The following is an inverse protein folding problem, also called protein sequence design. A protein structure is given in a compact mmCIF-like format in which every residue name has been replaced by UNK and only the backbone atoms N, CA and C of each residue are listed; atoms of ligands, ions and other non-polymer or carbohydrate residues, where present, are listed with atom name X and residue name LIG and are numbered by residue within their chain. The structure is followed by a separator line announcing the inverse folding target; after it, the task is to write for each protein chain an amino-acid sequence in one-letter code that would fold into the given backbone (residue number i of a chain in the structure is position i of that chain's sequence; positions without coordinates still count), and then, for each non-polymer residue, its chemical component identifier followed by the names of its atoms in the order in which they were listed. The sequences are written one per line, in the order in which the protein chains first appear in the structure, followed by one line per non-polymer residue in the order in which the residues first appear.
data_IF_592109555101
#
_entry.id   IF_592109555101
#
_cell.length_a   1.000
_cell.length_b   1.000
_cell.length_c   1.000
_cell.angle_alpha   90.00
_cell.angle_beta   90.00
_cell.angle_gamma   90.00
#
_symmetry.space_group_name_H-M   'P 1'
#
loop_
_entity.id
_entity.type
_entity.pdbx_description
1 polymer ?
#
# COMPACT_ATOMS: atom_id res chain seq x y z
N UNK A 1 18.47 -15.40 16.86
CA UNK A 1 18.65 -13.96 17.38
C UNK A 1 18.01 -13.07 17.06
N UNK A 2 18.57 -12.11 17.63
CA UNK A 2 17.70 -10.67 17.28
C UNK A 2 18.16 -9.88 16.04
N UNK A 3 16.53 -9.58 15.74
CA UNK A 3 17.03 -8.95 14.42
C UNK A 3 17.20 -7.76 14.42
N UNK A 4 17.62 -6.38 13.97
CA UNK A 4 18.20 -5.52 13.97
C UNK A 4 17.45 -4.54 12.89
N UNK A 5 16.92 -3.42 13.64
CA UNK A 5 16.12 -2.43 12.77
C UNK A 5 16.64 -1.26 12.32
N UNK A 6 17.20 -0.14 11.80
CA UNK A 6 17.15 0.76 11.85
C UNK A 6 15.68 1.64 10.86
N UNK A 7 15.50 3.10 11.22
CA UNK A 7 14.46 3.41 10.85
C UNK A 7 14.82 5.04 10.45
N UNK A 8 15.05 5.48 8.80
CA UNK A 8 15.55 7.01 8.64
C UNK A 8 14.16 7.50 8.01
N UNK A 9 13.86 8.16 9.01
CA UNK A 9 12.79 9.16 8.17
C UNK A 9 12.87 10.74 7.58
N UNK A 10 11.79 10.69 6.33
CA UNK A 10 12.02 11.72 5.79
C UNK A 10 10.94 12.79 5.79
N UNK A 11 10.72 13.95 5.15
CA UNK A 11 9.82 14.88 4.79
C UNK A 11 9.66 14.25 3.40
N UNK A 12 8.18 13.61 3.18
CA UNK A 12 7.76 13.65 1.90
C UNK A 12 7.43 14.58 0.94
N UNK A 13 7.04 14.55 -0.36
CA UNK A 13 7.20 15.86 -1.43
C UNK A 13 5.67 16.97 -1.15
N UNK A 14 5.09 15.73 -0.16
CA UNK A 14 3.42 16.44 0.72
C UNK A 14 3.85 17.13 1.41
N UNK A 15 4.41 17.44 2.28
CA UNK A 15 4.94 18.27 3.49
C UNK A 15 5.74 19.45 2.73
N UNK A 16 6.22 18.97 1.97
CA UNK A 16 7.05 20.04 1.35
C UNK A 16 6.35 21.30 0.04
N UNK A 17 5.39 20.83 -0.54
CA UNK A 17 4.40 21.33 -1.45
C UNK A 17 3.31 21.99 -0.12
N UNK A 18 2.86 21.22 0.35
CA UNK A 18 2.19 22.44 1.98
C UNK A 18 2.48 23.54 2.68
N UNK A 19 4.01 23.49 2.65
CA UNK A 19 4.54 24.61 3.34
C UNK A 19 4.71 25.52 2.08
N UNK A 20 4.92 25.22 1.02
CA UNK A 20 5.33 26.39 0.40
C UNK A 20 3.81 26.43 -0.09
N UNK A 21 2.81 26.17 -0.35
CA UNK A 21 0.98 26.44 -0.75
C UNK A 21 0.95 27.50 0.47
N UNK A 22 0.95 26.92 1.78
CA UNK A 22 0.59 27.83 2.83
C UNK A 22 1.85 29.16 3.15
N UNK A 23 2.93 29.46 2.75
CA UNK A 23 3.61 30.11 2.27
C UNK A 23 3.37 31.41 1.26
N UNK A 24 2.71 30.50 -0.38
CA UNK A 24 1.96 31.48 -1.00
C UNK A 24 0.77 32.05 -0.76
N UNK A 25 -0.46 31.63 0.07
CA UNK A 25 -1.20 32.43 0.85
C UNK A 25 -1.08 32.99 1.57
N UNK A 26 0.24 32.88 2.82
CA UNK A 26 0.40 34.09 3.54
C UNK A 26 0.96 34.76 2.15
N UNK A 27 1.28 35.21 1.02
CA UNK A 27 1.71 36.19 0.49
C UNK A 27 0.69 36.97 -0.21
N UNK A 28 -0.13 35.86 -0.61
CA UNK A 28 -1.74 36.31 -1.28
C UNK A 28 -2.39 37.40 0.01
N UNK A 29 -2.51 36.64 1.01
CA UNK A 29 -3.15 37.50 2.03
C UNK A 29 -2.27 38.95 2.21
N UNK A 30 -1.23 39.11 2.07
CA UNK A 30 -0.51 40.79 2.61
C UNK A 30 -0.60 41.27 1.25
N UNK A 31 -1.11 40.45 0.19
CA UNK A 31 -1.37 41.43 -1.42
C UNK A 31 -2.21 41.63 -1.08
N UNK A 32 -3.75 41.02 -0.88
CA UNK A 32 -4.83 41.47 -0.60
C UNK A 32 -5.19 42.48 -0.19
N UNK A 33 -4.20 42.48 1.95
CA UNK A 33 -4.84 43.46 2.38
C UNK A 33 -4.14 44.69 1.66
N UNK A 34 -3.28 44.72 1.41
CA UNK A 34 -2.54 46.59 0.88
C UNK A 34 -3.25 46.79 -0.55
N UNK A 35 -4.22 45.65 -1.58
CA UNK A 35 -4.86 46.06 -2.38
C UNK A 35 -6.01 46.51 -2.02
N UNK A 36 -6.87 45.89 -1.62
CA UNK A 36 -8.53 45.94 -1.41
C UNK A 36 -8.32 47.49 0.00
N UNK A 37 -7.14 47.95 0.74
CA UNK A 37 -7.38 49.37 1.22
C UNK A 37 -7.14 50.49 0.30
N UNK A 38 -6.29 49.92 -0.39
CA UNK A 38 -6.02 50.99 -1.72
C UNK A 38 -7.56 51.41 -2.61
N UNK A 39 -8.13 50.23 -3.05
CA UNK A 39 -9.43 49.88 -3.69
C UNK A 39 -10.60 50.73 -2.89
N UNK A 40 -10.23 50.98 -1.62
CA UNK A 40 -11.41 52.13 -0.85
C UNK A 40 -12.36 50.63 -0.01
N UNK A 41 -12.57 49.45 -0.16
CA UNK A 41 -12.81 48.00 0.34
C UNK A 41 -13.13 48.46 2.32
N UNK A 42 -14.39 48.24 2.09
CA UNK A 42 -15.14 48.36 3.88
C UNK A 42 -13.98 47.30 4.79
N UNK A 43 -13.33 48.06 5.75
CA UNK A 43 -12.88 47.61 7.11
C UNK A 43 -12.87 46.04 7.31
N UNK A 44 -14.43 45.86 7.37
CA UNK A 44 -14.94 44.45 7.74
C UNK A 44 -14.56 43.14 6.59
N UNK A 45 -14.92 43.82 5.36
CA UNK A 45 -14.59 42.66 4.20
C UNK A 45 -13.58 42.34 4.22
N UNK A 46 -12.64 43.50 4.20
CA UNK A 46 -11.03 43.25 3.96
C UNK A 46 -10.93 42.64 5.22
N UNK A 47 -11.03 42.87 6.40
CA UNK A 47 -10.65 41.93 7.64
C UNK A 47 -11.13 40.20 7.34
N UNK A 48 -12.71 40.16 6.97
CA UNK A 48 -12.98 38.62 6.51
C UNK A 48 -11.91 37.77 5.44
N UNK A 49 -12.00 38.50 4.24
CA UNK A 49 -10.74 38.08 3.47
C UNK A 49 -9.55 37.63 3.47
N UNK A 50 -8.93 38.62 4.33
CA UNK A 50 -7.48 37.86 4.68
C UNK A 50 -7.57 37.31 5.98
N UNK A 51 -8.52 37.13 6.65
CA UNK A 51 -8.44 36.30 7.70
C UNK A 51 -8.87 34.50 7.21
N UNK A 52 -9.59 34.96 6.24
CA UNK A 52 -10.09 33.73 5.22
C UNK A 52 -8.65 32.74 4.43
N UNK A 53 -8.14 33.75 4.18
CA UNK A 53 -6.78 33.50 3.77
C UNK A 53 -5.81 32.77 4.30
N UNK A 54 -5.60 33.60 5.66
CA UNK A 54 -4.77 32.98 6.80
C UNK A 54 -5.26 31.65 7.37
N UNK A 55 -6.71 31.42 7.47
CA UNK A 55 -7.37 30.71 7.96
C UNK A 55 -7.05 29.09 7.16
N UNK A 56 -7.48 29.43 5.63
CA UNK A 56 -7.00 28.37 4.75
C UNK A 56 -5.04 28.30 4.91
N UNK A 57 -4.47 29.07 5.40
CA UNK A 57 -2.79 28.59 5.09
C UNK A 57 -2.62 28.05 6.20
N UNK A 58 -3.20 28.47 7.71
CA UNK A 58 -2.80 27.51 8.75
C UNK A 58 -3.67 26.11 8.49
N UNK A 59 -4.74 26.20 7.85
CA UNK A 59 -5.33 24.55 7.38
C UNK A 59 -4.41 23.57 6.49
N UNK A 60 -4.16 24.55 5.54
CA UNK A 60 -2.89 23.63 4.66
C UNK A 60 -1.52 22.96 5.26
N UNK A 61 -0.95 23.97 6.64
CA UNK A 61 0.46 23.90 6.82
C UNK A 61 0.18 22.60 8.02
N UNK A 62 -0.96 22.92 8.61
CA UNK A 62 -1.51 21.79 9.56
C UNK A 62 -1.80 20.37 9.10
N UNK A 63 -2.63 20.49 8.08
CA UNK A 63 -2.40 19.12 7.02
C UNK A 63 -1.20 18.60 6.56
N UNK A 64 -0.63 19.43 6.08
CA UNK A 64 1.00 19.20 5.54
C UNK A 64 1.63 18.09 7.00
N UNK A 65 1.62 19.39 8.25
CA UNK A 65 2.29 18.59 9.35
C UNK A 65 1.81 17.36 10.02
N UNK A 66 0.36 17.02 10.09
CA UNK A 66 -0.05 16.26 10.54
C UNK A 66 0.33 14.89 9.70
N UNK A 67 0.57 14.75 8.28
CA UNK A 67 0.74 13.42 7.70
C UNK A 67 1.50 12.53 8.41
N UNK A 68 1.51 11.34 8.61
CA UNK A 68 2.79 10.20 8.86
C UNK A 68 4.07 10.67 7.80
N UNK A 69 5.08 10.64 8.31
CA UNK A 69 6.53 11.28 7.69
C UNK A 69 6.66 9.91 7.20
N UNK A 70 7.68 9.80 5.71
CA UNK A 70 7.80 8.46 4.76
C UNK A 70 8.90 8.39 6.14
N UNK A 71 9.82 6.82 6.30
CA UNK A 71 10.37 6.09 6.43
C UNK A 71 11.21 5.53 5.60
N UNK A 72 12.41 4.90 5.32
CA UNK A 72 13.38 4.17 5.02
C UNK A 72 13.57 2.93 6.19
N UNK A 73 13.53 2.08 5.84
CA UNK A 73 13.41 1.26 6.77
C UNK A 73 14.79 0.04 6.59
N UNK A 74 15.65 -0.48 7.02
CA UNK A 74 16.63 -1.31 7.24
C UNK A 74 16.76 -2.09 8.12
N UNK A 75 16.66 -3.43 7.68
CA UNK A 75 16.27 -4.82 8.74
C UNK A 75 17.38 -5.84 7.93
N UNK A 76 18.57 -6.02 9.57
CA UNK A 76 19.31 -7.32 8.87
C UNK A 76 18.94 -8.31 9.87
N UNK A 77 18.49 -9.42 9.88
CA UNK A 77 18.61 -10.63 10.57
C UNK A 77 19.72 -11.48 10.25
N UNK A 78 20.04 -12.49 10.63
CA UNK A 78 21.14 -13.38 10.65
C UNK A 78 21.34 -14.04 9.57
N UNK A 79 20.48 -13.80 8.43
CA UNK A 79 20.98 -14.58 7.10
C UNK A 79 20.02 -13.75 5.95
N UNK A 80 19.32 -12.69 5.94
CA UNK A 80 18.83 -12.04 5.08
C UNK A 80 18.61 -10.27 5.51
N UNK A 81 19.22 -9.65 4.59
CA UNK A 81 18.70 -7.83 4.54
C UNK A 81 17.42 -7.46 4.07
N UNK A 82 16.45 -6.97 4.47
CA UNK A 82 15.19 -6.34 4.19
C UNK A 82 15.75 -4.83 4.36
N UNK A 83 15.07 -4.06 3.00
CA UNK A 83 15.04 -2.89 3.12
C UNK A 83 13.71 -2.09 2.13
N UNK A 84 13.48 -0.85 2.07
CA UNK A 84 12.24 -0.17 1.70
C UNK A 84 11.84 0.84 2.23
N UNK A 85 10.35 1.57 2.15
CA UNK A 85 10.15 2.72 2.48
C UNK A 85 8.57 1.79 2.97
N UNK A 86 7.93 3.09 3.57
CA UNK A 86 6.55 2.49 4.70
C UNK A 86 5.16 2.65 3.11
N UNK A 87 5.41 2.74 2.29
CA UNK A 87 4.52 3.10 1.71
C UNK A 87 4.65 2.04 0.20
N UNK A 88 6.06 1.27 0.31
CA UNK A 88 5.98 0.29 -0.91
C UNK A 88 6.46 -0.71 -0.25
N UNK A 89 6.95 -1.79 -1.15
CA UNK A 89 7.26 -3.03 -0.96
C UNK A 89 8.60 -3.10 0.18
N UNK A 90 8.34 -4.00 0.83
CA UNK A 90 10.28 -4.23 1.30
C UNK A 90 11.02 -5.52 0.25
N UNK A 91 11.88 -5.01 0.11
CA UNK A 91 12.85 -5.89 -0.99
C UNK A 91 13.86 -6.38 -0.10
N UNK A 92 14.05 -7.92 -0.46
CA UNK A 92 14.86 -8.59 0.29
C UNK A 92 15.87 -9.61 -0.17
N UNK A 93 17.26 -9.61 0.19
CA UNK A 93 18.16 -10.39 -0.16
C UNK A 93 18.64 -10.90 0.94
N UNK A 94 19.13 -12.22 0.54
CA UNK A 94 19.77 -13.17 1.28
C UNK A 94 21.50 -12.63 1.76
N UNK A 95 21.73 -12.80 3.09
CA UNK A 95 22.78 -12.13 3.32
C UNK A 95 24.59 -12.73 2.78
N UNK A 96 23.99 -13.85 1.98
CA UNK A 96 25.47 -15.17 1.17
C UNK A 96 24.92 -14.39 -0.06
N UNK A 97 24.02 -13.38 -0.29
CA UNK A 97 23.99 -13.35 -2.13
C UNK A 97 24.79 -11.64 -2.06
N UNK A 98 25.26 -11.14 -0.61
CA UNK A 98 25.76 -10.04 -0.89
C UNK A 98 27.16 -9.98 -1.04
N UNK A 99 27.53 -9.32 -2.25
CA UNK A 99 28.93 -8.95 -2.28
C UNK A 99 29.76 -7.83 -2.03
N UNK A 100 29.38 -7.11 -1.86
CA UNK A 100 30.06 -5.89 -1.13
C UNK A 100 29.13 -5.21 -0.28
N UNK A 101 29.61 -4.60 0.90
CA UNK A 101 29.07 -3.24 0.98
C UNK A 101 30.01 -2.23 1.35
N UNK A 102 29.53 -0.75 1.49
CA UNK A 102 30.39 0.48 2.03
C UNK A 102 29.07 1.97 2.61
N UNK A 103 29.88 2.23 3.23
CA UNK A 103 29.12 3.30 3.77
C UNK A 103 29.75 4.45 3.12
N UNK A 104 28.48 5.12 2.53
CA UNK A 104 28.75 6.21 1.07
C UNK A 104 28.58 7.80 2.13
N UNK A 105 28.81 8.79 1.36
CA UNK A 105 29.04 9.75 1.99
C UNK A 105 27.58 10.56 2.12
N UNK A 106 27.39 12.11 2.55
CA UNK A 106 25.66 12.08 2.38
C UNK A 106 25.06 12.11 0.92
N UNK A 107 23.83 11.96 0.71
CA UNK A 107 23.22 11.97 -0.22
C UNK A 107 22.83 13.15 -0.53
N UNK A 108 22.89 13.42 -1.83
CA UNK A 108 22.36 14.69 -2.31
C UNK A 108 20.83 14.94 -3.27
N UNK A 109 20.18 13.74 -2.82
CA UNK A 109 19.05 13.71 -3.09
C UNK A 109 18.12 12.87 -1.91
N UNK A 110 16.66 12.93 -1.96
CA UNK A 110 15.78 12.48 -1.22
C UNK A 110 15.14 11.33 -2.54
N UNK A 111 15.14 10.47 -2.48
CA UNK A 111 14.63 9.27 -2.71
C UNK A 111 14.10 8.34 -2.99
N UNK A 112 12.41 8.14 -3.14
CA UNK A 112 12.03 7.07 -2.08
C UNK A 112 11.44 6.15 -3.63
N UNK A 113 12.30 5.79 -4.74
CA UNK A 113 11.69 4.98 -6.03
C UNK A 113 12.56 3.54 -6.04
N UNK A 114 11.75 2.82 -6.14
CA UNK A 114 11.90 1.15 -6.71
C UNK A 114 11.71 1.28 -7.92
N UNK A 115 12.28 1.26 -8.83
CA UNK A 115 12.46 1.24 -10.17
C UNK A 115 13.89 1.23 -10.24
N UNK A 116 14.08 0.96 -12.38
CA UNK A 116 15.31 0.68 -12.43
C UNK A 116 16.32 1.41 -11.68
N UNK A 117 16.43 2.70 -10.96
CA UNK A 117 17.38 2.93 -10.07
C UNK A 117 16.70 2.68 -8.68
N UNK A 118 17.87 1.92 -8.11
CA UNK A 118 18.50 1.39 -7.04
C UNK A 118 18.77 2.15 -5.63
N UNK A 119 18.02 3.06 -6.00
CA UNK A 119 18.18 4.57 -4.98
C UNK A 119 17.26 4.78 -4.08
N UNK A 120 17.68 4.64 -2.36
CA UNK A 120 16.61 4.65 -1.23
C UNK A 120 17.53 5.30 -0.39
N UNK A 121 17.59 7.14 -0.97
CA UNK A 121 18.76 8.09 -0.45
C UNK A 121 17.63 8.99 0.34
N UNK A 122 18.36 9.63 1.58
CA UNK A 122 17.16 10.72 1.71
C UNK A 122 18.39 11.81 2.12
N UNK A 123 18.17 13.03 1.85
CA UNK A 123 19.08 14.56 1.62
C UNK A 123 19.83 14.86 3.15
N UNK A 124 21.22 14.62 2.68
CA UNK A 124 21.99 15.19 3.92
C UNK A 124 22.49 13.68 4.89
N UNK A 125 21.81 12.64 4.48
CA UNK A 125 21.99 11.92 5.66
C UNK A 125 22.78 10.56 4.77
N UNK A 126 23.56 10.27 4.91
CA UNK A 126 24.52 8.92 5.05
C UNK A 126 23.77 7.47 4.16
N UNK A 127 24.45 6.79 3.36
CA UNK A 127 23.69 5.96 2.68
C UNK A 127 24.94 4.79 3.16
N UNK A 128 24.40 3.27 2.78
CA UNK A 128 25.01 2.37 2.51
C UNK A 128 24.73 1.73 1.75
N UNK A 129 25.67 1.66 0.89
CA UNK A 129 25.93 1.04 -1.23
C UNK A 129 26.53 -0.57 -0.92
N UNK A 130 24.80 -1.44 -1.00
CA UNK A 130 24.78 -2.76 -0.63
C UNK A 130 24.85 -3.13 -2.56
N UNK A 131 25.95 -4.20 -2.57
CA UNK A 131 25.78 -4.84 -3.31
C UNK A 131 25.51 -6.50 -3.64
N UNK A 132 24.34 -6.56 -4.19
CA UNK A 132 23.67 -8.49 -4.10
C UNK A 132 24.22 -8.67 -5.33
N UNK A 133 24.40 -10.27 -5.90
CA UNK A 133 24.28 -11.00 -6.79
C UNK A 133 23.07 -11.39 -7.06
N UNK A 134 22.52 -10.72 -8.39
CA UNK A 134 21.69 -11.52 -8.89
C UNK A 134 21.44 -12.83 -9.53
N UNK A 135 20.06 -13.36 -8.74
CA UNK A 135 20.28 -15.00 -8.86
C UNK A 135 19.39 -15.37 -10.60
N UNK A 136 19.78 -15.05 -11.67
CA UNK A 136 19.58 -15.31 -12.96
C UNK A 136 19.46 -16.56 -13.27
N UNK A 137 18.58 -17.35 -13.75
CA UNK A 137 18.15 -18.28 -14.50
C UNK A 137 18.87 -18.41 -15.93
N UNK A 138 20.34 -18.40 -15.95
CA UNK A 138 20.70 -18.39 -16.96
C UNK A 138 20.53 -19.49 -18.21
N UNK A 139 19.58 -18.54 -19.00
CA UNK A 139 19.44 -19.22 -20.45
C UNK A 139 20.26 -18.49 -21.35
N UNK A 140 21.27 -19.40 -22.45
CA UNK A 140 22.44 -18.90 -22.67
C UNK A 140 22.21 -17.45 -23.10
N UNK A 141 23.80 -16.43 -23.28
CA UNK A 141 24.44 -15.89 -24.05
C UNK A 141 25.07 -14.83 -23.41
N UNK A 142 26.46 -14.23 -23.97
CA UNK A 142 27.80 -13.56 -23.90
C UNK A 142 27.36 -13.03 -22.53
N UNK A 143 28.76 -12.77 -21.88
CA UNK A 143 29.70 -11.35 -20.81
C UNK A 143 29.38 -10.31 -21.07
N UNK A 144 28.88 -9.95 -19.96
CA UNK A 144 28.90 -8.22 -19.81
C UNK A 144 28.78 -8.57 -18.09
N UNK A 145 29.97 -8.38 -17.63
CA UNK A 145 30.19 -8.91 -16.13
C UNK A 145 29.15 -7.92 -15.19
N UNK A 146 28.79 -6.63 -15.39
CA UNK A 146 28.22 -5.78 -15.06
C UNK A 146 26.91 -5.40 -15.22
N UNK A 147 26.00 -6.63 -15.33
CA UNK A 147 24.58 -6.60 -15.36
C UNK A 147 24.38 -7.46 -14.61
N UNK A 148 24.71 -8.22 -13.92
CA UNK A 148 24.62 -9.55 -12.81
C UNK A 148 25.03 -9.14 -11.49
N UNK A 149 24.33 -7.79 -11.12
CA UNK A 149 24.77 -7.04 -9.58
C UNK A 149 23.50 -6.33 -9.58
N UNK A 150 23.20 -6.16 -8.10
CA UNK A 150 21.55 -5.04 -7.90
C UNK A 150 22.50 -4.42 -6.69
N UNK A 151 22.92 -3.22 -7.18
CA UNK A 151 23.30 -2.23 -6.59
C UNK A 151 22.09 -0.87 -5.53
N UNK A 152 22.29 -1.18 -4.29
CA UNK A 152 21.32 -0.08 -3.78
C UNK A 152 22.51 0.77 -3.08
N UNK A 153 21.74 2.13 -2.38
CA UNK A 153 21.84 2.91 -1.98
C UNK A 153 20.93 3.16 -0.79
N UNK A 154 21.28 2.58 0.49
CA UNK A 154 20.07 3.03 1.63
C UNK A 154 20.16 3.92 2.73
N UNK A 155 19.47 5.07 2.65
CA UNK A 155 20.01 5.88 4.02
C UNK A 155 20.12 5.32 5.09
N UNK A 156 20.85 5.71 6.12
CA UNK A 156 21.45 5.64 7.67
C UNK A 156 21.73 6.78 7.92
N UNK A 157 20.96 6.91 9.51
CA UNK A 157 21.66 7.97 10.39
C UNK A 157 22.56 7.56 10.68
N UNK A 158 23.57 8.39 10.56
CA UNK A 158 25.24 8.96 11.27
C UNK A 158 24.90 8.77 12.88
N UNK A 159 25.70 7.94 13.55
CA UNK A 159 25.29 7.64 15.03
C UNK A 159 23.98 6.88 15.79
N UNK A 160 23.42 6.53 14.79
CA UNK A 160 22.44 5.43 15.22
C UNK A 160 23.21 4.10 15.86
N UNK A 161 23.00 3.83 17.37
CA UNK A 161 23.38 2.56 17.72
C UNK A 161 22.99 1.17 16.83
N UNK A 162 21.37 1.21 16.62
CA UNK A 162 21.29 0.30 15.35
C UNK A 162 21.99 -0.01 14.02
N UNK A 163 22.66 1.10 13.28
CA UNK A 163 22.84 1.32 12.43
C UNK A 163 24.37 0.69 12.65
N UNK A 164 25.27 1.12 14.21
CA UNK A 164 26.35 0.25 14.41
C UNK A 164 26.32 -1.30 13.75
N UNK A 165 25.20 -1.85 15.01
CA UNK A 165 24.97 -3.20 15.16
C UNK A 165 24.92 -3.92 13.71
N UNK A 166 23.97 -2.98 12.93
CA UNK A 166 23.98 -3.22 11.42
C UNK A 166 24.84 -3.46 10.66
N UNK A 167 26.19 -2.64 11.08
CA UNK A 167 27.21 -2.64 10.36
C UNK A 167 28.32 -3.70 10.53
N UNK A 168 28.23 -3.93 11.61
CA UNK A 168 29.36 -4.76 12.68
C UNK A 168 28.95 -6.38 11.79
N UNK A 169 27.20 -6.59 11.74
CA UNK A 169 26.68 -7.88 11.32
C UNK A 169 27.25 -7.76 9.86
N UNK A 170 26.79 -6.93 9.19
CA UNK A 170 27.76 -7.01 7.60
C UNK A 170 28.66 -7.25 7.59
N UNK A 171 29.78 -7.30 8.30
CA UNK A 171 31.20 -6.97 8.34
C UNK A 171 31.47 -8.39 8.67
N UNK A 172 30.96 -9.05 9.16
CA UNK A 172 30.68 -10.59 9.98
C UNK A 172 30.35 -11.18 8.49
N UNK A 173 29.67 -11.45 7.95
CA UNK A 173 29.07 -11.91 6.68
C UNK A 173 29.69 -11.93 5.59
N UNK A 174 30.31 -10.15 5.21
CA UNK A 174 31.02 -9.71 4.23
C UNK A 174 32.17 -9.57 4.42
N UNK A 175 33.30 -9.80 4.69
CA UNK A 175 34.94 -9.12 4.65
C UNK A 175 34.94 -8.78 3.92
N UNK A 176 34.97 -7.03 4.09
CA UNK A 176 34.80 -5.92 3.52
C UNK A 176 36.32 -6.25 2.61
N UNK A 177 36.12 -6.36 0.99
CA UNK A 177 37.12 -6.17 0.17
C UNK A 177 37.52 -4.34 0.25
N UNK A 178 37.82 -3.38 0.93
CA UNK A 178 38.34 -1.91 1.00
C UNK A 178 38.54 -1.87 -0.09
N UNK A 179 37.88 -1.06 -0.76
CA UNK A 179 38.32 -0.67 -2.20
C UNK A 179 39.22 0.74 -1.84
N UNK A 180 40.67 0.38 -1.77
CA UNK A 180 41.53 1.39 -1.36
C UNK A 180 42.14 1.57 -2.94
N UNK A 181 40.77 2.46 -3.63
CA UNK A 181 41.15 3.37 -5.22
C UNK A 181 42.11 4.24 -4.76
N UNK A 182 42.99 3.89 -3.36
CA UNK A 182 44.50 5.15 -3.76
C UNK A 182 45.39 4.91 -3.34
N UNK A 183 45.92 3.22 -3.17
CA UNK A 183 46.86 2.39 -2.67
C UNK A 183 47.35 1.40 -3.70
N UNK A 184 46.46 1.01 -4.72
CA UNK A 184 46.56 -0.21 -6.16
C UNK A 184 47.52 0.73 -7.18
N UNK A 185 48.19 2.06 -7.24
CA UNK A 185 48.97 2.81 -8.43
C UNK A 185 50.27 2.72 -7.78
N UNK A 186 50.67 1.98 -7.05
CA UNK A 186 51.90 1.81 -6.08
C UNK A 186 53.04 -0.01 -6.09
N UNK A 187 51.63 -0.81 -6.98
CA UNK A 187 52.44 -2.30 -6.58
C UNK A 187 52.44 -3.00 -8.08
N UNK A 188 51.68 -2.07 -9.20
CA UNK A 188 51.73 -2.96 -10.22
C UNK A 188 52.80 -2.72 -11.32
N UNK A 189 54.20 -2.59 -10.53
CA UNK A 189 55.55 -2.87 -11.19
C UNK A 189 55.92 -3.38 -11.00
N UNK A 190 55.94 -4.72 -9.94
CA UNK A 190 56.99 -5.61 -9.64
C UNK A 190 56.35 -7.12 -8.95
N UNK A 191 55.91 -7.38 -10.31
CA UNK A 191 56.08 -9.41 -10.54
C UNK A 191 55.44 -9.82 -11.77
N UNK A 192 55.69 -9.55 -12.94
CA UNK A 192 55.46 -9.92 -14.15
C UNK A 192 56.43 -11.36 -13.91
N UNK A 193 55.71 -12.69 -13.59
CA UNK A 193 56.34 -13.76 -14.15
C UNK A 193 55.50 -14.82 -14.03
N UNK A 194 55.40 -15.86 -14.86
CA UNK A 194 55.37 -17.31 -15.04
C UNK A 194 53.92 -17.75 -14.98
N UNK A 195 53.15 -17.91 -16.44
CA UNK A 195 52.64 -19.00 -16.82
C UNK A 195 52.97 -20.85 -16.42
N UNK A 196 52.23 -21.52 -16.41
CA UNK A 196 51.73 -22.95 -16.87
C UNK A 196 50.35 -23.34 -16.67
N UNK A 197 50.08 -23.63 -18.10
CA UNK A 197 48.86 -24.66 -18.84
C UNK A 197 48.96 -26.25 -18.50
N UNK A 198 47.84 -26.81 -17.88
CA UNK A 198 47.41 -27.92 -18.25
C UNK A 198 45.44 -27.89 -17.58
N UNK A 199 44.94 -28.19 -18.55
CA UNK A 199 44.59 -29.66 -19.04
C UNK A 199 43.03 -30.12 -19.30
N UNK A 200 42.61 -30.46 -20.21
CA UNK A 200 41.39 -30.41 -20.38
C UNK A 200 40.54 -31.73 -20.09
N UNK A 201 39.14 -32.15 -19.86
CA UNK A 201 37.93 -32.99 -19.96
C UNK A 201 37.60 -33.93 -19.24
N UNK A 202 36.70 -35.00 -19.24
CA UNK A 202 35.41 -34.09 -19.93
C UNK A 202 34.12 -34.77 -19.13
N UNK A 203 33.04 -34.05 -19.20
CA UNK A 203 31.49 -34.47 -18.89
C UNK A 203 30.88 -35.71 -19.30
N UNK A 204 29.88 -36.67 -18.96
CA UNK A 204 29.36 -37.03 -19.86
C UNK A 204 27.75 -36.80 -20.02
N UNK A 205 27.30 -36.72 -20.00
CA UNK A 205 25.76 -36.92 -21.44
C UNK A 205 25.23 -37.82 -20.36
N UNK A 206 23.65 -38.34 -20.57
CA UNK A 206 22.37 -37.55 -21.02
C UNK A 206 20.95 -38.82 -20.40
N UNK A 207 20.15 -38.33 -20.26
CA UNK A 207 19.00 -39.28 -20.21
C UNK A 207 18.10 -39.01 -19.30
N UNK A 208 16.60 -38.54 -19.39
CA UNK A 208 15.19 -38.52 -18.67
C UNK A 208 14.40 -37.50 -18.13
N UNK A 209 13.48 -37.54 -18.67
CA UNK A 209 12.32 -36.22 -18.59
C UNK A 209 11.29 -36.53 -16.99
N UNK A 210 12.00 -35.72 -15.97
CA UNK A 210 10.66 -35.53 -15.11
C UNK A 210 9.94 -34.58 -15.08
N UNK A 211 8.34 -34.96 -14.41
CA UNK A 211 7.30 -35.13 -14.64
C UNK A 211 7.05 -32.85 -13.93
N UNK A 212 6.32 -32.55 -14.45
CA UNK A 212 5.71 -30.91 -14.40
C UNK A 212 6.05 -30.83 -12.74
N UNK A 213 7.07 -30.37 -11.95
CA UNK A 213 6.05 -29.34 -10.64
C UNK A 213 5.55 -28.28 -10.60
N UNK A 214 5.13 -28.62 -9.17
CA UNK A 214 3.75 -27.05 -9.30
C UNK A 214 4.22 -25.84 -9.30
N UNK A 215 2.81 -25.40 -8.76
CA UNK A 215 3.69 -23.87 -9.08
C UNK A 215 4.30 -23.22 -8.45
N UNK A 216 5.31 -22.32 -8.80
CA UNK A 216 5.91 -21.15 -8.41
C UNK A 216 5.25 -20.52 -7.41
N UNK A 217 5.95 -21.00 -5.80
CA UNK A 217 5.95 -20.22 -4.51
C UNK A 217 6.40 -19.03 -5.08
N UNK A 218 5.56 -17.86 -4.95
CA UNK A 218 6.35 -16.42 -5.01
C UNK A 218 6.93 -15.98 -3.67
N UNK A 219 8.18 -16.23 -3.45
CA UNK A 219 9.12 -15.89 -2.93
C UNK A 219 9.09 -14.64 -2.69
N UNK A 220 8.15 -13.24 -2.79
CA UNK A 220 8.70 -11.73 -2.46
C UNK A 220 7.75 -11.46 -1.53
N UNK A 221 7.27 -11.89 -0.89
CA UNK A 221 6.77 -11.67 0.31
C UNK A 221 6.71 -12.04 1.71
N UNK A 222 6.83 -11.27 2.96
CA UNK A 222 6.92 -11.97 4.36
C UNK A 222 5.46 -13.30 4.46
N UNK A 223 6.55 -14.43 4.77
CA UNK A 223 5.08 -15.64 4.90
C UNK A 223 5.13 -15.87 6.54
N UNK A 224 4.17 -16.33 7.10
CA UNK A 224 4.34 -16.46 8.57
C UNK A 224 5.13 -18.10 8.39
N UNK A 225 5.23 -19.01 7.53
CA UNK A 225 5.97 -20.06 7.50
C UNK A 225 7.56 -19.59 7.62
N UNK A 226 8.03 -18.47 6.81
CA UNK A 226 9.57 -18.36 6.91
C UNK A 226 9.51 -17.45 8.27
N UNK A 227 8.93 -17.16 9.01
CA UNK A 227 9.06 -16.37 10.02
C UNK A 227 10.18 -17.03 10.88
N UNK A 228 11.36 -16.39 11.34
CA UNK A 228 12.19 -16.50 12.03
C UNK A 228 12.20 -16.66 13.43
N UNK A 229 11.09 -16.40 14.01
CA UNK A 229 10.39 -16.16 15.51
C UNK A 229 8.88 -16.46 15.97
N UNK A 230 8.61 -16.55 16.88
CA UNK A 230 7.18 -16.95 17.44
C UNK A 230 6.55 -15.25 17.17
N UNK A 231 7.04 -14.42 18.07
CA UNK A 231 7.03 -12.96 17.77
C UNK A 231 6.61 -12.64 16.71
N UNK A 232 7.24 -12.89 15.46
CA UNK A 232 7.24 -12.53 14.22
C UNK A 232 6.15 -12.93 13.72
N UNK A 233 5.89 -14.44 13.89
CA UNK A 233 4.95 -15.12 13.38
C UNK A 233 3.57 -14.13 13.42
N UNK A 234 3.49 -14.09 15.18
CA UNK A 234 2.57 -13.46 15.86
C UNK A 234 2.10 -12.41 15.23
N UNK A 235 3.05 -11.67 15.20
CA UNK A 235 2.81 -9.74 14.57
C UNK A 235 2.27 -10.17 13.18
N UNK A 236 2.99 -10.39 12.12
CA UNK A 236 2.71 -11.10 10.49
C UNK A 236 0.90 -11.78 10.63
N UNK A 237 0.45 -12.76 11.56
CA UNK A 237 -0.72 -13.14 11.90
C UNK A 237 -1.54 -11.95 12.61
N UNK A 238 -1.26 -10.78 12.97
CA UNK A 238 -2.09 -9.57 13.85
C UNK A 238 -2.50 -8.56 12.49
N UNK A 239 -0.99 -8.51 11.73
CA UNK A 239 -1.51 -7.95 10.43
C UNK A 239 -2.51 -8.24 9.42
N UNK A 240 -2.15 -9.45 9.51
CA UNK A 240 -3.47 -10.06 8.76
C UNK A 240 -4.66 -9.93 9.20
N UNK A 241 -4.73 -10.23 10.13
CA UNK A 241 -6.32 -9.88 11.24
C UNK A 241 -6.75 -8.57 10.63
N UNK A 242 -5.96 -7.70 10.86
CA UNK A 242 -6.05 -6.41 10.99
C UNK A 242 -6.57 -6.02 9.33
N UNK A 243 -5.98 -6.63 8.52
CA UNK A 243 -6.18 -6.32 7.12
C UNK A 243 -7.46 -7.15 6.33
N UNK A 244 -8.01 -8.29 7.30
CA UNK A 244 -9.18 -8.48 6.80
C UNK A 244 -10.35 -7.80 7.64
N UNK A 245 -10.43 -7.04 8.90
CA UNK A 245 -11.10 -6.26 9.33
C UNK A 245 -11.06 -5.00 8.44
N UNK A 246 -10.23 -4.66 7.94
CA UNK A 246 -9.99 -3.40 6.80
C UNK A 246 -10.94 -3.49 5.61
N UNK A 247 -11.25 -5.04 5.24
CA UNK A 247 -12.12 -5.48 3.71
C UNK A 247 -13.29 -5.46 4.40
N UNK A 248 -13.41 -6.17 5.65
CA UNK A 248 -15.11 -5.95 6.32
C UNK A 248 -15.57 -4.83 6.40
N UNK A 249 -14.80 -4.14 7.03
CA UNK A 249 -15.24 -2.32 7.04
C UNK A 249 -15.61 -1.91 5.58
N UNK A 250 -14.74 -1.98 5.10
CA UNK A 250 -14.60 -1.77 3.48
C UNK A 250 -16.16 -2.01 2.91
N UNK A 251 -16.19 -3.39 2.99
CA UNK A 251 -17.62 -4.01 2.54
C UNK A 251 -18.65 -3.93 3.20
N UNK A 252 -18.54 -3.50 4.63
CA UNK A 252 -20.01 -3.51 5.07
C UNK A 252 -20.60 -2.18 4.62
N UNK A 253 -19.55 -0.96 4.05
CA UNK A 253 -20.26 0.27 3.46
C UNK A 253 -21.15 -0.03 2.46
N UNK A 254 -21.03 -0.97 1.45
CA UNK A 254 -22.04 -1.24 0.86
C UNK A 254 -23.51 -2.08 0.88
N UNK A 255 -22.92 -2.56 2.02
CA UNK A 255 -23.76 -3.73 2.44
C UNK A 255 -24.99 -2.69 3.10
N UNK A 256 -24.46 -1.77 4.19
CA UNK A 256 -25.24 -1.30 4.72
C UNK A 256 -25.93 0.55 4.97
N UNK A 257 -25.41 0.52 3.84
CA UNK A 257 -25.72 1.88 3.33
C UNK A 257 -26.64 1.98 1.77
N UNK A 258 -27.76 2.19 1.73
CA UNK A 258 -28.83 2.14 0.82
C UNK A 258 -28.48 2.84 -0.34
N UNK A 259 -27.75 3.95 -0.41
CA UNK A 259 -27.04 4.92 -1.19
C UNK A 259 -26.24 4.40 -2.34
N UNK A 260 -25.20 3.45 -1.48
CA UNK A 260 -23.96 2.32 -2.13
C UNK A 260 -24.56 1.43 -2.76
N UNK A 261 -25.91 0.34 -2.45
CA UNK A 261 -26.37 -0.68 -3.08
C UNK A 261 -27.04 -0.03 -4.80
N UNK A 262 -27.81 1.23 -4.37
CA UNK A 262 -28.42 2.11 -5.71
C UNK A 262 -27.58 2.64 -6.27
N UNK A 263 -26.37 2.70 -6.09
CA UNK A 263 -25.25 3.72 -6.78
C UNK A 263 -24.32 2.61 -7.96
N UNK A 264 -24.05 1.60 -6.61
CA UNK A 264 -23.01 0.43 -7.29
C UNK A 264 -23.71 -1.29 -6.95
N UNK A 265 -24.69 -1.63 -7.51
CA UNK A 265 -25.36 -2.43 -7.37
C UNK A 265 -24.59 -4.04 -7.53
N UNK A 266 -23.82 -3.61 -8.28
CA UNK A 266 -23.42 -4.89 -8.85
C UNK A 266 -22.08 -5.46 -8.09
N UNK A 267 -21.44 -4.65 -6.52
CA UNK A 267 -20.50 -4.90 -5.89
C UNK A 267 -21.24 -5.89 -4.94
N UNK A 268 -22.35 -6.30 -4.51
CA UNK A 268 -23.22 -6.76 -3.77
C UNK A 268 -24.02 -7.92 -4.60
N UNK A 269 -24.12 -7.46 -5.52
CA UNK A 269 -24.74 -8.87 -6.13
C UNK A 269 -24.10 -9.91 -6.88
N UNK A 270 -24.36 -10.69 -6.13
CA UNK A 270 -23.56 -12.07 -6.14
C UNK A 270 -24.07 -13.42 -7.54
N UNK A 271 -24.41 -12.60 -8.65
CA UNK A 271 -24.81 -13.24 -9.87
C UNK A 271 -23.68 -12.48 -10.96
N UNK A 272 -23.24 -11.65 -10.01
CA UNK A 272 -21.46 -10.97 -10.73
C UNK A 272 -20.70 -12.01 -10.46
N UNK A 273 -19.59 -12.14 -11.55
CA UNK A 273 -18.37 -13.22 -10.77
C UNK A 273 -17.46 -12.87 -10.21
N UNK A 274 -17.18 -11.41 -10.04
CA UNK A 274 -15.89 -10.97 -9.12
C UNK A 274 -16.57 -10.77 -8.00
N UNK A 275 -18.14 -10.60 -7.83
CA UNK A 275 -18.57 -10.86 -6.30
C UNK A 275 -18.69 -12.40 -5.70
N UNK A 276 -18.85 -13.19 -6.42
CA UNK A 276 -18.86 -14.55 -6.02
C UNK A 276 -17.46 -14.83 -5.40
N UNK A 277 -16.48 -14.69 -6.51
CA UNK A 277 -15.03 -14.86 -5.86
C UNK A 277 -14.41 -14.02 -4.52
N UNK A 278 -15.11 -12.79 -4.55
CA UNK A 278 -15.03 -12.35 -3.61
C UNK A 278 -15.74 -12.85 -2.17
N UNK A 279 -16.84 -13.48 -2.06
CA UNK A 279 -17.45 -13.92 -1.41
C UNK A 279 -16.73 -15.26 -1.30
N UNK A 280 -16.41 -16.04 -2.35
CA UNK A 280 -15.70 -17.51 -2.26
C UNK A 280 -14.59 -17.04 -1.48
N UNK A 281 -13.60 -16.23 -1.11
CA UNK A 281 -12.45 -16.06 -0.27
C UNK A 281 -12.53 -14.93 0.95
N UNK A 282 -13.64 -14.54 0.90
CA UNK A 282 -14.13 -14.10 2.45
C UNK A 282 -14.63 -15.27 3.43
N UNK A 283 -15.28 -16.39 2.86
CA UNK A 283 -15.24 -17.84 3.03
C UNK A 283 -14.38 -18.41 3.52
N UNK A 284 -13.32 -18.55 2.99
CA UNK A 284 -12.13 -19.22 2.93
C UNK A 284 -11.55 -18.96 3.93
N UNK A 285 -11.45 -17.27 3.88
CA UNK A 285 -10.42 -16.26 4.86
C UNK A 285 -11.46 -16.64 6.37
N UNK A 286 -12.53 -16.50 6.33
CA UNK A 286 -13.40 -16.56 7.66
C UNK A 286 -13.48 -17.62 8.19
N UNK A 287 -12.91 -19.37 7.42
CA UNK A 287 -12.95 -20.83 7.77
C UNK A 287 -11.87 -20.76 8.94
N UNK A 288 -10.84 -19.62 8.31
CA UNK A 288 -9.43 -19.99 8.71
C UNK A 288 -8.65 -18.87 10.35
N UNK A 289 -9.84 -18.45 10.24
CA UNK A 289 -10.11 -16.62 11.63
C UNK A 289 -10.03 -17.86 12.58
N UNK A 290 -9.16 -16.99 13.51
CA UNK A 290 -9.35 -17.80 15.43
C UNK A 290 -9.43 -16.09 15.57
N UNK A 291 -9.87 -16.24 17.17
CA UNK A 291 -10.03 -15.15 18.23
C UNK A 291 -8.21 -14.51 18.25
N UNK A 292 -7.53 -15.77 18.78
CA UNK A 292 -6.38 -15.41 19.37
C UNK A 292 -5.54 -16.10 18.29
N UNK A 293 -4.03 -15.81 18.77
CA UNK A 293 -3.17 -16.49 17.44
C UNK A 293 -2.82 -18.48 17.43
N UNK A 294 -2.99 -18.78 16.30
CA UNK A 294 -3.13 -20.32 16.96
C UNK A 294 -2.29 -21.08 17.37
N UNK A 295 -0.65 -20.75 17.59
CA UNK A 295 -0.09 -21.47 17.90
C UNK A 295 0.59 -22.03 17.03
N UNK A 296 0.28 -22.48 16.13
CA UNK A 296 0.11 -23.28 14.57
C UNK A 296 0.79 -22.37 13.45
N UNK A 297 2.12 -22.47 13.10
CA UNK A 297 2.48 -22.02 12.54
C UNK A 297 1.61 -21.89 10.45
N UNK A 298 1.65 -23.21 10.29
CA UNK A 298 0.68 -23.83 9.50
C UNK A 298 -0.34 -23.29 9.14
N UNK A 299 -1.43 -23.50 10.25
CA UNK A 299 -2.83 -22.60 10.58
C UNK A 299 -2.55 -21.18 10.09
N UNK A 300 -1.49 -20.21 11.19
CA UNK A 300 -1.76 -19.22 10.82
C UNK A 300 -1.02 -18.46 9.27
N UNK A 301 -0.31 -19.31 9.00
CA UNK A 301 0.18 -19.12 7.33
C UNK A 301 -0.77 -19.22 6.34
N UNK A 302 -1.48 -20.18 6.49
CA UNK A 302 -2.84 -20.73 5.14
C UNK A 302 -3.91 -19.41 5.65
N UNK A 303 -4.11 -18.92 6.94
CA UNK A 303 -4.67 -17.59 6.64
C UNK A 303 -4.43 -16.58 6.40
N UNK A 304 -3.12 -16.10 6.44
CA UNK A 304 -2.11 -15.30 5.77
C UNK A 304 -2.21 -14.98 4.50
N UNK A 305 -2.14 -16.47 3.83
CA UNK A 305 -2.39 -16.43 2.46
C UNK A 305 -4.15 -16.44 1.93
N UNK A 306 -5.07 -16.99 2.72
CA UNK A 306 -6.51 -16.83 2.32
C UNK A 306 -6.93 -15.34 2.55
N UNK A 307 -6.38 -14.69 3.46
CA UNK A 307 -6.01 -12.75 3.86
C UNK A 307 -5.90 -12.40 2.58
N UNK A 308 -4.79 -12.67 1.95
CA UNK A 308 -4.20 -12.07 0.79
C UNK A 308 -5.09 -12.68 -0.75
N UNK A 309 -5.63 -13.38 -0.52
CA UNK A 309 -6.02 -14.04 -1.84
C UNK A 309 -7.84 -13.29 -1.81
N UNK A 310 -8.32 -13.34 -0.53
CA UNK A 310 -9.54 -12.30 -0.34
C UNK A 310 -9.32 -10.82 -0.47
N UNK A 311 -7.88 -9.90 -0.22
CA UNK A 311 -7.84 -9.02 -0.70
C UNK A 311 -7.91 -8.35 -1.87
N UNK A 312 -7.20 -9.35 -2.67
CA UNK A 312 -7.44 -9.21 -4.08
C UNK A 312 -8.40 -9.37 -4.91
N UNK A 313 -9.39 -10.79 -4.63
CA UNK A 313 -10.92 -10.75 -4.85
C UNK A 313 -11.68 -9.61 -4.67
N UNK A 314 -11.37 -8.85 -3.38
CA UNK A 314 -12.22 -7.48 -2.87
C UNK A 314 -11.83 -6.07 -4.18
N UNK A 315 -10.45 -5.86 -3.87
CA UNK A 315 -10.43 -4.86 -4.71
C UNK A 315 -10.36 -5.01 -6.69
N UNK A 316 -10.26 -6.44 -6.62
CA UNK A 316 -11.24 -6.69 -8.38
C UNK A 316 -12.74 -6.31 -8.20
N UNK A 317 -13.48 -7.00 -7.43
CA UNK A 317 -15.07 -7.01 -6.83
C UNK A 317 -15.19 -5.05 -7.05
N UNK A 318 -14.24 -4.85 -6.21
CA UNK A 318 -15.10 -3.47 -5.92
C UNK A 318 -14.50 -2.25 -7.34
N UNK A 319 -13.38 -2.57 -8.16
CA UNK A 319 -12.70 -1.86 -9.06
C UNK A 319 -13.86 -2.29 -10.34
N UNK A 320 -14.49 -3.70 -10.11
CA UNK A 320 -15.04 -3.89 -11.58
C UNK A 320 -16.55 -3.19 -11.00
N UNK A 321 -17.45 -3.62 -9.66
CA UNK A 321 -18.54 -3.09 -9.43
C UNK A 321 -18.61 -1.84 -9.92
N UNK A 322 -18.49 -0.87 -9.34
CA UNK A 322 -17.73 0.78 -9.32
C UNK A 322 -17.66 1.26 -10.98
N UNK A 323 -17.09 0.19 -11.56
CA UNK A 323 -16.79 0.64 -13.25
C UNK A 323 -18.39 0.44 -14.31
N UNK A 324 -18.73 -0.62 -13.79
CA UNK A 324 -19.88 -1.20 -14.10
C UNK A 324 -21.54 -0.50 -13.54
N UNK A 325 -21.44 0.09 -12.75
CA UNK A 325 -22.23 0.17 -11.50
C UNK A 325 -23.74 -0.16 -12.06
N UNK A 326 -24.34 0.55 -12.63
CA UNK A 326 -25.72 -0.32 -13.53
C UNK A 326 -25.82 -0.27 -14.64
N UNK A 327 -24.76 -0.88 -15.06
CA UNK A 327 -24.83 -1.16 -16.78
C UNK A 327 -24.86 -2.11 -16.73
N UNK A 328 -24.98 -3.37 -16.12
CA UNK A 328 -25.27 -4.58 -16.27
C UNK A 328 -26.93 -4.81 -16.20
N UNK A 329 -28.21 -3.97 -15.96
CA UNK A 329 -28.98 -3.85 -16.10
C UNK A 329 -29.69 -2.88 -17.24
N UNK A 330 -30.84 -3.74 -17.70
CA UNK A 330 -31.76 -3.43 -18.50
C UNK A 330 -32.10 -1.54 -18.19
N UNK A 331 -31.92 -0.69 -19.69
CA UNK A 331 -32.29 0.53 -20.15
C UNK A 331 -33.49 1.20 -18.77
N UNK A 332 -34.73 0.39 -18.46
CA UNK A 332 -35.88 0.77 -18.09
C UNK A 332 -35.38 0.46 -16.42
N UNK A 333 -34.61 -0.49 -15.74
CA UNK A 333 -34.08 -0.87 -14.64
C UNK A 333 -33.09 0.32 -14.29
N UNK A 334 -32.61 0.49 -14.94
CA UNK A 334 -31.14 1.79 -14.79
C UNK A 334 -31.59 2.77 -14.52
N UNK A 335 -33.22 3.05 -15.04
CA UNK A 335 -34.36 4.27 -14.76
C UNK A 335 -34.68 4.45 -13.36
N UNK A 336 -35.07 3.36 -13.05
CA UNK A 336 -35.97 2.87 -11.85
C UNK A 336 -34.73 3.18 -10.76
N UNK A 337 -33.33 2.73 -11.09
CA UNK A 337 -32.98 2.80 -9.80
C UNK A 337 -32.13 4.36 -9.58
N UNK A 338 -31.57 4.68 -11.08
CA UNK A 338 -31.32 6.32 -10.92
C UNK A 338 -32.52 7.24 -9.75
N UNK A 339 -33.72 6.63 -10.28
CA UNK A 339 -34.78 7.28 -10.21
C UNK A 339 -34.75 7.28 -8.44
N UNK A 340 -34.61 6.03 -8.10
CA UNK A 340 -34.49 5.64 -6.74
C UNK A 340 -33.86 6.33 -5.90
N UNK A 341 -32.45 6.51 -6.63
CA UNK A 341 -30.93 7.45 -5.92
C UNK A 341 -30.90 8.91 -6.00
N UNK A 342 -31.97 9.71 -6.73
CA UNK A 342 -32.52 11.18 -6.42
C UNK A 342 -33.25 11.14 -5.64
N UNK A 343 -34.45 10.10 -5.71
CA UNK A 343 -35.35 10.16 -4.48
C UNK A 343 -34.69 9.65 -3.30
N UNK A 344 -33.61 9.09 -2.65
CA UNK A 344 -32.97 8.98 -1.68
C UNK A 344 -32.21 9.89 -0.94
N UNK A 345 -31.59 10.97 -2.20
CA UNK A 345 -30.72 11.87 -1.77
C UNK A 345 -32.08 13.34 -1.51
N UNK A 346 -33.21 13.14 -2.04
CA UNK A 346 -34.24 14.57 -1.89
C UNK A 346 -34.53 14.06 0.03
N UNK A 347 -34.79 12.92 0.02
CA UNK A 347 -35.49 12.48 1.26
C UNK A 347 -34.35 13.12 2.40
N UNK A 348 -32.87 12.28 2.13
CA UNK A 348 -31.80 12.42 3.09
C UNK A 348 -31.16 14.08 3.04
N UNK A 349 -31.64 15.08 2.42
CA UNK A 349 -31.87 16.49 2.41
C UNK A 349 -32.82 17.31 3.00
N UNK A 350 -34.27 16.50 2.87
CA UNK A 350 -35.50 17.59 3.36
C UNK A 350 -35.40 17.70 4.81
N UNK A 351 -36.23 18.61 5.12
CA UNK A 351 -36.24 18.99 6.60
C UNK A 351 -37.72 18.06 7.00
N UNK A 352 -38.54 18.02 6.71
CA UNK A 352 -39.76 17.56 6.25
C UNK A 352 -40.23 15.91 6.69
N UNK A 353 -40.78 15.15 7.86
CA UNK A 353 -40.61 14.39 8.20
C UNK A 353 -41.50 13.45 6.97
N UNK A 354 -42.89 13.91 6.95
CA UNK A 354 -43.83 13.28 6.10
C UNK A 354 -43.24 13.44 4.39
N UNK A 355 -42.10 14.19 4.08
CA UNK A 355 -41.80 14.32 3.06
C UNK A 355 -40.96 13.11 3.21
N UNK A 356 -39.96 13.09 3.60
CA UNK A 356 -38.74 12.14 3.99
C UNK A 356 -39.82 10.49 3.96
N UNK A 357 -40.46 10.42 4.48
CA UNK A 357 -41.36 9.09 4.35
C UNK A 357 -42.10 8.62 3.58
N UNK A 358 -42.34 9.97 2.52
CA UNK A 358 -43.09 9.44 1.52
C UNK A 358 -41.90 8.93 0.20
N UNK A 359 -40.77 9.86 0.49
CA UNK A 359 -39.65 10.03 -0.74
C UNK A 359 -38.87 7.95 -0.10
N UNK A 360 -38.91 7.84 0.92
CA UNK A 360 -38.37 6.98 1.46
C UNK A 360 -39.17 5.85 0.91
N UNK A 361 -40.41 5.68 1.35
CA UNK A 361 -41.27 4.93 0.67
C UNK A 361 -41.36 4.59 -0.70
N UNK A 362 -41.14 5.44 -1.29
CA UNK A 362 -41.14 5.28 -2.95
C UNK A 362 -39.68 4.36 -3.19
N UNK A 363 -38.71 4.86 -2.46
CA UNK A 363 -37.12 4.48 -3.08
C UNK A 363 -37.82 2.75 -2.59
N UNK A 364 -38.35 2.35 -1.31
CA UNK A 364 -38.51 0.81 -1.09
C UNK A 364 -39.30 0.13 -2.15
N UNK A 365 -40.53 0.73 -2.50
CA UNK A 365 -41.39 0.48 -3.51
C UNK A 365 -40.66 0.18 -4.79
N UNK A 366 -39.49 0.68 -5.27
CA UNK A 366 -38.94 0.26 -6.51
C UNK A 366 -38.27 -0.95 -6.52
N UNK A 367 -37.01 -0.77 -5.49
CA UNK A 367 -36.03 -1.53 -4.70
C UNK A 367 -37.04 -2.97 -4.59
N UNK A 368 -38.31 -3.15 -3.86
CA UNK A 368 -38.78 -4.46 -4.07
C UNK A 368 -39.36 -4.69 -4.98
N UNK A 369 -39.87 -3.74 -6.04
CA UNK A 369 -40.26 -4.66 -7.21
C UNK A 369 -39.32 -5.37 -8.16
N UNK A 370 -38.31 -4.23 -8.21
CA UNK A 370 -36.85 -4.67 -8.44
C UNK A 370 -36.50 -6.37 -8.30
N UNK A 371 -36.38 -6.40 -6.97
CA UNK A 371 -35.73 -7.65 -6.03
C UNK A 371 -36.81 -8.60 -6.53
N UNK A 372 -38.15 -8.30 -6.60
CA UNK A 372 -39.35 -9.61 -6.72
C UNK A 372 -39.33 -10.12 -8.05
N UNK A 373 -38.69 -8.71 -9.50
CA UNK A 373 -38.50 -9.44 -10.52
C UNK A 373 -37.12 -10.12 -10.56
N UNK A 374 -36.45 -10.73 -9.44
CA UNK A 374 -35.11 -10.89 -9.54
C UNK A 374 -34.16 -10.17 -10.33
N UNK A 375 -34.10 -8.89 -10.89
CA UNK A 375 -32.85 -8.33 -10.85
C UNK A 375 -32.04 -7.15 -10.44
N UNK A 376 -32.77 -7.18 -9.20
CA UNK A 376 -31.79 -6.85 -8.35
C UNK A 376 -31.51 -7.45 -6.83
N UNK A 377 -30.51 -7.85 -6.72
CA UNK A 377 -30.58 -9.03 -5.62
C UNK A 377 -29.47 -8.01 -4.51
N UNK A 378 -30.16 -7.34 -3.26
CA UNK A 378 -30.08 -6.58 -2.76
C UNK A 378 -29.72 -7.34 -1.36
N UNK A 379 -28.33 -6.65 -0.10
CA UNK A 379 -28.25 -7.84 0.81
C UNK A 379 -29.70 -7.22 1.75
N UNK A 380 -29.94 -8.31 2.95
CA UNK A 380 -30.95 -8.12 3.87
C UNK A 380 -30.65 -6.91 4.75
N UNK A 381 -29.54 -6.27 4.63
CA UNK A 381 -29.33 -5.76 6.15
C UNK A 381 -29.65 -4.01 5.26
N UNK A 382 -29.42 -3.69 3.74
CA UNK A 382 -29.50 -2.68 3.14
C UNK A 382 -31.04 -2.00 3.34
N UNK A 383 -31.82 -3.82 2.70
CA UNK A 383 -33.37 -3.65 2.89
C UNK A 383 -34.17 -2.95 4.13
N UNK A 384 -33.79 -3.79 5.16
CA UNK A 384 -33.87 -3.72 6.43
C UNK A 384 -33.59 -2.04 6.87
N UNK A 385 -32.59 -1.69 6.29
CA UNK A 385 -32.25 -0.24 6.91
C UNK A 385 -33.22 0.96 6.19
N UNK A 386 -33.57 0.64 4.55
CA UNK A 386 -34.75 1.54 3.83
C UNK A 386 -35.49 1.14 4.67
N UNK A 387 -36.14 -0.17 5.35
CA UNK A 387 -37.43 0.31 6.09
C UNK A 387 -37.31 0.84 7.59
N UNK A 388 -36.13 0.99 8.27
CA UNK A 388 -35.94 1.73 8.96
C UNK A 388 -36.21 2.78 9.25
N UNK A 389 -35.25 3.46 8.34
CA UNK A 389 -35.18 4.75 7.60
C UNK A 389 -36.39 5.48 7.67
N UNK A 390 -37.30 4.73 6.53
CA UNK A 390 -39.09 5.28 6.56
C UNK A 390 -40.02 4.98 7.94
N UNK A 391 -39.74 4.20 8.28
CA UNK A 391 -40.20 4.06 9.93
C UNK A 391 -39.85 5.07 10.85
N UNK A 392 -38.84 5.44 10.92
CA UNK A 392 -38.08 6.91 11.49
C UNK A 392 -39.10 8.02 11.23
N UNK A 393 -38.99 8.12 9.95
CA UNK A 393 -39.38 9.35 8.90
C UNK A 393 -41.37 9.23 9.44
N UNK A 394 -41.72 8.12 9.01
CA UNK A 394 -43.08 8.32 9.70
C UNK A 394 -43.70 8.84 11.17
N UNK A 395 -42.82 7.93 11.99
CA UNK A 395 -42.99 8.50 13.41
C UNK A 395 -42.70 9.59 13.87
N UNK A 396 -41.84 10.30 13.47
CA UNK A 396 -41.33 12.02 13.40
C UNK A 396 -42.24 12.81 12.76
N UNK A 397 -43.26 12.42 12.12
CA UNK A 397 -44.07 13.11 11.23
C UNK A 397 -45.64 13.25 12.81
N UNK A 398 -46.14 14.43 12.08
CA UNK A 398 -47.09 14.85 13.23
C UNK A 398 -48.55 14.25 12.95
N UNK A 399 -49.26 13.17 13.35
CA UNK A 399 -49.74 12.07 13.43
C UNK A 399 -51.24 12.82 12.81
#
# INVERSE_FOLDING_TARGET
MVSITCRTEYLTGRHHNSAAAAGLLTVTALVALVGLRVAGVGGMTTAAVVAGLLGCSMAIAAHGRLGRRGAVLLTVDDETVYFGDERRELVSYPLESLRSFAVGGSADETSASTGRSQHLTVFGQKYLALTFARDVLKVGSHVDDDLDTDRWRVAIVEGDPAVTAIVDRLRAHAPERVSTRKQAAAADVARSTVSVSVGSAPEPEDDGPLPRGEPDVDLRRPRIADAGTEEAARRLWEESVRRHDEILRAYAGYELDPAMLLRYPAVTDVTVEQTQDFHHALDEAGALRTDAYPGDRGIADAYQQSVRRLRRAWIACEKHGRRVGTGYLDPADRNSLDTALKLYNHAAASSTPTEQASYYGRVRDIVSTMTDRGVLHPPQAALSELENVTRRALEAGPA
#
